data_IF_135609674188
#
_entry.id   IF_135609674188
#
_cell.length_a   1.000
_cell.length_b   1.000
_cell.length_c   1.000
_cell.angle_alpha   90.00
_cell.angle_beta   90.00
_cell.angle_gamma   90.00
#
_symmetry.space_group_name_H-M   'P 1'
#
loop_
_entity.id
_entity.type
_entity.pdbx_description
1 polymer ?
#
# COMPACT_ATOMS: atom_id res chain seq x y z
N UNK A 1 3.83 -13.59 -31.47
CA UNK A 1 2.99 -13.86 -30.05
C UNK A 1 4.07 -14.29 -28.85
N UNK A 2 4.46 -12.38 -28.39
CA UNK A 2 5.53 -12.62 -27.26
C UNK A 2 4.86 -11.44 -26.86
N UNK A 3 4.74 -10.12 -27.51
CA UNK A 3 4.14 -9.07 -26.30
C UNK A 3 2.96 -9.09 -25.30
N UNK A 4 2.33 -10.06 -25.39
CA UNK A 4 1.39 -10.48 -24.23
C UNK A 4 1.33 -11.04 -23.17
N UNK A 5 2.73 -11.65 -22.79
CA UNK A 5 3.30 -12.17 -21.81
C UNK A 5 3.65 -11.45 -20.81
N UNK A 6 4.54 -9.85 -21.15
CA UNK A 6 5.35 -9.65 -20.41
C UNK A 6 4.41 -8.54 -19.87
N UNK A 7 2.98 -7.96 -20.15
CA UNK A 7 2.23 -7.49 -19.88
C UNK A 7 1.63 -7.70 -18.76
N UNK A 8 1.42 -8.59 -18.32
CA UNK A 8 0.78 -9.72 -16.97
C UNK A 8 1.52 -9.41 -15.85
N UNK A 9 2.78 -9.58 -16.28
CA UNK A 9 3.87 -9.65 -14.69
C UNK A 9 3.90 -7.97 -14.46
N UNK A 10 4.04 -7.25 -15.11
CA UNK A 10 4.00 -5.96 -14.84
C UNK A 10 2.80 -5.54 -13.86
N UNK A 11 1.89 -5.78 -13.57
CA UNK A 11 0.66 -5.61 -12.83
C UNK A 11 0.60 -6.44 -11.48
N UNK A 12 1.43 -6.90 -11.48
CA UNK A 12 1.61 -8.33 -10.09
C UNK A 12 1.79 -6.75 -8.80
N UNK A 13 1.21 -6.37 -7.94
CA UNK A 13 1.91 -6.06 -7.02
C UNK A 13 2.00 -7.26 -5.88
N UNK A 14 2.93 -7.32 -5.07
CA UNK A 14 3.10 -8.45 -3.85
C UNK A 14 2.80 -7.89 -2.52
N UNK A 15 2.04 -8.77 -2.00
CA UNK A 15 1.39 -8.67 -0.44
C UNK A 15 1.88 -7.61 0.09
N UNK A 16 3.79 -7.48 0.18
CA UNK A 16 4.70 -7.04 1.39
C UNK A 16 4.54 -4.97 0.27
N UNK A 17 4.19 -5.24 -0.69
CA UNK A 17 4.51 -3.87 -1.47
C UNK A 17 3.06 -3.05 -1.34
N UNK A 18 1.64 -4.00 -0.68
CA UNK A 18 0.28 -3.52 -0.40
C UNK A 18 0.53 -2.89 0.89
N UNK A 19 1.65 -3.90 2.02
CA UNK A 19 1.86 -3.32 3.41
C UNK A 19 2.31 -1.80 3.56
N UNK A 20 3.29 -1.87 2.44
CA UNK A 20 4.09 -0.48 2.69
C UNK A 20 3.50 0.77 1.72
N UNK A 21 2.16 0.44 0.85
CA UNK A 21 1.05 1.40 0.38
C UNK A 21 0.39 1.68 1.57
N UNK A 22 -0.18 0.44 2.29
CA UNK A 22 -1.09 1.25 3.50
C UNK A 22 -0.62 1.61 4.22
N UNK A 23 0.48 1.26 4.60
CA UNK A 23 1.16 2.21 5.95
C UNK A 23 1.31 3.29 5.72
N UNK A 24 1.86 3.85 4.41
CA UNK A 24 2.19 5.08 3.86
C UNK A 24 0.84 5.95 3.66
N UNK A 25 -0.53 5.31 3.43
CA UNK A 25 -1.94 5.82 3.39
C UNK A 25 -2.22 5.80 5.37
N UNK A 26 -2.42 5.36 5.75
CA UNK A 26 -2.53 5.14 7.31
C UNK A 26 -1.98 5.80 7.71
N UNK A 27 -0.64 5.97 7.60
CA UNK A 27 0.38 6.83 8.69
C UNK A 27 -0.15 8.44 8.54
N UNK A 28 -0.11 8.44 7.41
CA UNK A 28 -0.23 10.22 6.57
C UNK A 28 1.11 10.65 6.55
N UNK A 29 2.22 9.72 7.04
CA UNK A 29 3.41 10.07 7.43
C UNK A 29 3.84 9.54 6.07
N UNK A 30 5.19 10.18 5.63
CA UNK A 30 5.96 10.58 4.35
C UNK A 30 6.84 9.05 4.69
N UNK A 31 6.76 7.84 4.94
CA UNK A 31 7.64 7.19 5.05
C UNK A 31 8.72 6.93 5.71
N UNK A 32 9.14 8.20 6.23
CA UNK A 32 10.23 9.00 6.82
C UNK A 32 10.38 7.52 8.31
N UNK A 33 9.57 7.21 8.58
CA UNK A 33 9.75 6.65 10.18
C UNK A 33 9.76 4.98 9.45
N UNK A 34 9.13 4.72 8.99
CA UNK A 34 9.00 3.32 8.84
C UNK A 34 10.69 2.75 8.00
N UNK A 35 11.36 3.59 7.32
CA UNK A 35 12.65 2.97 6.94
C UNK A 35 13.95 3.83 7.85
N UNK A 36 13.26 4.53 9.27
CA UNK A 36 14.50 4.36 10.18
C UNK A 36 14.95 3.79 11.15
N UNK A 37 14.60 2.39 10.63
CA UNK A 37 14.84 1.24 11.20
C UNK A 37 14.61 -0.15 10.73
N UNK A 38 15.16 -0.26 9.66
CA UNK A 38 16.16 -1.67 9.66
C UNK A 38 17.40 -2.10 9.14
N UNK A 39 18.43 -2.53 10.47
CA UNK A 39 19.51 -2.94 10.75
C UNK A 39 19.76 -4.04 10.20
N UNK A 40 20.36 -4.38 8.93
CA UNK A 40 20.49 -5.88 8.32
C UNK A 40 19.78 -6.15 6.87
N UNK A 41 20.12 -7.68 6.46
CA UNK A 41 18.98 -8.38 5.63
C UNK A 41 18.08 -7.77 5.15
N UNK A 42 16.92 -7.58 6.47
CA UNK A 42 16.01 -6.52 6.26
C UNK A 42 15.41 -6.06 5.63
N UNK A 43 16.59 -4.82 5.93
CA UNK A 43 16.79 -3.31 5.41
C UNK A 43 16.86 -3.37 3.75
N UNK A 44 17.65 -4.12 3.24
CA UNK A 44 17.85 -4.41 2.05
C UNK A 44 16.77 -4.96 1.27
N UNK A 45 15.66 -5.76 1.52
CA UNK A 45 15.09 -6.41 0.92
C UNK A 45 13.79 -5.14 1.05
N UNK A 46 13.53 -4.45 2.44
CA UNK A 46 12.71 -3.08 2.07
C UNK A 46 12.65 -2.22 1.43
N UNK A 47 14.50 -1.64 1.27
CA UNK A 47 14.72 -0.74 0.48
C UNK A 47 14.50 -0.89 -1.44
N UNK A 48 14.53 -2.39 -1.74
CA UNK A 48 14.20 -3.10 -2.89
C UNK A 48 12.81 -3.14 -2.59
N UNK A 49 11.63 -3.18 -2.39
CA UNK A 49 10.35 -2.83 -2.28
C UNK A 49 10.13 -1.48 -2.26
N UNK A 50 10.56 -0.45 -2.04
CA UNK A 50 10.69 0.87 -1.99
C UNK A 50 10.58 1.16 -3.16
N UNK A 51 12.05 0.50 -4.36
CA UNK A 51 12.42 1.39 -4.94
C UNK A 51 11.47 0.69 -6.03
N UNK A 52 11.12 -0.33 -6.21
CA UNK A 52 10.10 -1.24 -7.03
C UNK A 52 8.81 -0.41 -6.81
N UNK A 53 8.24 -0.12 -5.94
CA UNK A 53 7.53 0.97 -5.98
C UNK A 53 7.39 2.28 -6.78
N UNK A 54 8.99 2.40 -6.40
CA UNK A 54 9.13 3.97 -7.23
C UNK A 54 9.30 3.67 -8.90
N UNK A 55 9.92 2.88 -9.22
CA UNK A 55 10.35 2.36 -10.43
C UNK A 55 9.00 2.75 -11.36
N UNK A 56 7.99 1.99 -11.16
CA UNK A 56 6.67 1.85 -11.44
C UNK A 56 5.43 2.45 -10.88
N UNK A 57 6.32 3.54 -10.52
CA UNK A 57 5.43 5.16 -10.26
C UNK A 57 4.34 5.25 -9.15
N UNK A 58 4.36 4.15 -8.47
CA UNK A 58 3.37 4.00 -7.20
C UNK A 58 3.73 4.51 -6.20
N UNK A 59 5.24 5.17 -5.87
CA UNK A 59 5.45 6.20 -4.92
C UNK A 59 5.97 7.39 -5.66
N UNK A 60 6.37 8.38 -4.64
CA UNK A 60 7.14 9.46 -5.44
C UNK A 60 8.11 9.57 -4.36
N UNK A 61 9.28 9.63 -4.42
CA UNK A 61 10.23 10.23 -3.35
C UNK A 61 10.54 11.67 -2.92
N UNK A 62 10.62 12.00 -2.40
CA UNK A 62 10.76 13.31 -1.86
C UNK A 62 11.64 12.95 -0.78
N UNK A 63 12.72 14.05 -0.83
CA UNK A 63 13.72 14.48 0.28
C UNK A 63 13.65 15.14 1.32
N UNK A 64 12.20 15.43 1.25
CA UNK A 64 12.12 16.25 2.61
C UNK A 64 11.08 15.76 3.23
N UNK A 65 10.33 14.81 2.42
CA UNK A 65 9.20 13.83 3.00
C UNK A 65 9.01 12.46 2.70
N UNK A 66 10.23 11.96 2.32
CA UNK A 66 10.73 10.49 2.22
C UNK A 66 9.65 10.00 1.32
N UNK A 67 8.75 9.28 1.02
CA UNK A 67 7.97 8.32 0.06
C UNK A 67 6.85 8.80 0.77
N UNK A 68 6.13 9.51 -0.71
CA UNK A 68 4.39 9.47 -1.03
C UNK A 68 3.80 8.95 -1.97
N UNK A 69 2.97 8.52 -1.79
CA UNK A 69 1.47 7.82 -2.62
C UNK A 69 1.12 9.16 -4.22
N UNK A 70 1.31 8.21 -5.51
CA UNK A 70 0.93 9.00 -6.18
C UNK A 70 -0.50 8.34 -6.81
N UNK A 71 -0.71 9.29 -7.66
CA UNK A 71 -2.54 8.74 -8.17
C UNK A 71 -2.73 7.10 -8.41
N UNK A 72 -1.59 6.67 -9.14
CA UNK A 72 -1.68 5.06 -9.32
C UNK A 72 -1.15 4.84 -8.46
N UNK A 73 -0.41 4.75 -7.37
CA UNK A 73 -0.02 4.03 -6.29
C UNK A 73 -1.80 4.08 -5.30
N UNK A 74 -2.81 5.17 -4.93
CA UNK A 74 -3.82 5.53 -4.70
C UNK A 74 -4.38 4.51 -5.58
N UNK A 75 -5.07 4.32 -6.41
CA UNK A 75 -5.69 3.61 -7.68
C UNK A 75 -5.31 1.91 -7.53
N UNK A 76 -4.01 1.30 -7.85
CA UNK A 76 -3.52 -0.11 -7.15
C UNK A 76 -4.10 -0.25 -5.89
N UNK A 77 -3.76 0.33 -4.47
CA UNK A 77 -4.16 0.10 -3.42
C UNK A 77 -5.84 -0.19 -3.28
N UNK A 78 -6.99 0.54 -3.90
CA UNK A 78 -7.95 0.83 -3.75
C UNK A 78 -8.56 -0.97 -4.72
N UNK A 79 -8.00 -0.65 -5.38
CA UNK A 79 -8.31 -1.73 -6.76
C UNK A 79 -7.99 -3.23 -5.46
N UNK A 80 -6.61 -3.37 -4.95
CA UNK A 80 -6.36 -3.99 -4.22
C UNK A 80 -7.27 -4.23 -3.42
N UNK A 81 -7.78 -3.23 -2.21
CA UNK A 81 -8.65 -3.44 -1.01
C UNK A 81 -10.02 -3.77 -1.68
N UNK A 82 -10.50 -3.07 -2.86
CA UNK A 82 -11.84 -3.91 -3.54
C UNK A 82 -12.09 -5.28 -3.93
N UNK A 83 -10.60 -6.00 -4.25
CA UNK A 83 -10.57 -7.41 -4.98
C UNK A 83 -10.27 -8.29 -3.37
N UNK A 84 -9.88 -7.40 -2.40
CA UNK A 84 -9.44 -8.47 -1.24
C UNK A 84 -10.48 -7.95 -0.17
N UNK A 85 -11.85 -7.25 -0.67
CA UNK A 85 -12.43 -6.37 0.40
C UNK A 85 -12.94 -7.63 1.59
N UNK A 86 -13.25 -8.54 1.78
CA UNK A 86 -13.50 -9.17 2.79
C UNK A 86 -12.33 -9.71 3.51
N UNK A 87 -11.66 -9.88 2.65
CA UNK A 87 -9.78 -10.18 3.74
C UNK A 87 -9.33 -8.68 4.70
N UNK A 88 -9.22 -7.58 3.11
CA UNK A 88 -8.84 -6.57 4.10
C UNK A 88 -10.03 -5.61 5.55
N UNK A 89 -11.23 -6.12 5.48
CA UNK A 89 -12.28 -6.34 6.24
C UNK A 89 -11.28 -6.66 7.41
N UNK A 90 -11.18 -8.22 7.55
CA UNK A 90 -10.47 -8.72 8.86
C UNK A 90 -9.24 -8.30 9.35
N UNK A 91 -8.52 -7.64 8.08
CA UNK A 91 -7.85 -6.93 8.46
C UNK A 91 -7.48 -5.73 9.33
N UNK A 92 -8.40 -5.30 8.63
CA UNK A 92 -8.79 -3.40 9.47
C UNK A 92 -9.80 -3.76 10.55
N UNK A 93 -10.26 -5.01 11.10
CA UNK A 93 -10.45 -5.06 12.47
C UNK A 93 -9.61 -5.77 13.12
N UNK A 94 -8.81 -6.40 12.76
CA UNK A 94 -7.57 -6.76 13.61
C UNK A 94 -7.04 -5.49 13.78
N UNK A 95 -6.41 -4.41 12.64
CA UNK A 95 -5.88 -3.16 13.25
C UNK A 95 -6.28 -2.12 14.14
N UNK A 96 -7.55 -2.25 14.18
CA UNK A 96 -8.26 -2.01 15.04
C UNK A 96 -8.53 -2.18 16.37
N UNK A 97 -8.59 -3.40 16.54
CA UNK A 97 -8.44 -4.31 18.13
C UNK A 97 -7.19 -4.44 18.08
N UNK A 98 -5.98 -3.71 17.92
CA UNK A 98 -4.76 -3.60 18.25
C UNK A 98 -4.39 -2.01 18.66
N UNK A 99 -5.40 -1.46 18.20
CA UNK A 99 -5.15 0.26 18.51
C UNK A 99 -5.32 1.17 17.54
N UNK A 100 -4.36 0.92 16.42
CA UNK A 100 -4.33 1.60 15.18
C UNK A 100 -5.49 2.13 14.95
N UNK A 101 -5.52 3.56 14.82
CA UNK A 101 -7.25 4.53 14.14
C UNK A 101 -7.16 4.21 13.21
N UNK A 102 -8.40 3.65 12.51
CA UNK A 102 -8.38 3.87 10.92
C UNK A 102 -8.58 5.43 10.76
N UNK A 103 -8.21 5.73 9.19
CA UNK A 103 -9.30 7.22 8.84
C UNK A 103 -10.57 7.27 8.29
N UNK A 104 -11.10 8.57 8.74
CA UNK A 104 -12.32 8.46 7.98
C UNK A 104 -12.73 7.96 6.93
N UNK A 105 -11.76 8.51 5.88
CA UNK A 105 -12.13 7.84 4.64
C UNK A 105 -11.93 6.04 4.54
N UNK A 106 -11.13 5.28 5.02
CA UNK A 106 -11.55 3.96 5.36
C UNK A 106 -12.99 3.66 5.55
N UNK A 107 -13.55 4.23 7.03
CA UNK A 107 -14.78 3.83 7.47
C UNK A 107 -15.92 4.27 6.24
N UNK A 108 -15.87 5.69 5.89
CA UNK A 108 -16.70 5.88 4.56
C UNK A 108 -16.71 4.66 3.45
N UNK A 109 -15.41 4.45 3.11
CA UNK A 109 -15.56 3.52 2.15
C UNK A 109 -16.41 2.39 2.24
N UNK A 110 -15.66 1.27 3.66
CA UNK A 110 -16.29 0.62 4.35
C UNK A 110 -17.59 0.41 4.57
N UNK A 111 -18.86 1.82 4.52
CA UNK A 111 -19.98 1.73 4.87
C UNK A 111 -20.25 1.94 3.93
N UNK A 112 -20.12 2.52 2.32
CA UNK A 112 -20.45 2.52 0.73
C UNK A 112 -20.93 1.32 0.54
N UNK A 113 -19.68 0.45 1.12
CA UNK A 113 -19.44 -0.63 0.19
C UNK A 113 -20.74 -1.54 1.43
N UNK A 114 -21.25 -1.51 2.13
CA UNK A 114 -22.46 -1.96 2.56
C UNK A 114 -23.93 -1.89 2.49
N UNK A 115 -23.93 -0.31 1.77
CA UNK A 115 -25.26 0.13 1.40
C UNK A 115 -25.78 -0.47 0.38
N UNK A 116 -24.41 -0.74 -0.62
CA UNK A 116 -24.90 -0.99 -2.43
C UNK A 116 -25.26 -2.53 -2.32
N UNK A 117 -25.40 -3.33 -1.07
CA UNK A 117 -25.89 -4.66 -1.21
C UNK A 117 -27.16 -4.76 -0.52
#
# INVERSE_FOLDING_TARGET
WTAGIICLEEKRMFPSEMVILMAIEVSRDSGKKLLAHPVGVTGEYISNLYDSLVSRGHLKKNSLRGYQLTSKGREALFEFLLENKTRVKDTIKMLQQLGIESSQEIDELVKEAIEVS
#
